data_IF_486869911256
#
_entry.id   IF_486869911256
#
_cell.length_a   1.000
_cell.length_b   1.000
_cell.length_c   1.000
_cell.angle_alpha   90.00
_cell.angle_beta   90.00
_cell.angle_gamma   90.00
#
_symmetry.space_group_name_H-M   'P 1'
#
loop_
_entity.id
_entity.type
_entity.pdbx_description
1 polymer ?
#
# COMPACT_ATOMS: atom_id res chain seq x y z
N UNK A 1 -35.23 8.27 -27.86
CA UNK A 1 -34.73 9.05 -28.41
C UNK A 1 -35.44 10.90 -27.96
N UNK A 2 -36.34 10.69 -27.96
CA UNK A 2 -36.73 12.50 -27.51
C UNK A 2 -36.83 12.86 -26.23
N UNK A 3 -36.28 12.39 -25.14
CA UNK A 3 -35.72 12.31 -23.84
C UNK A 3 -34.41 12.48 -23.76
N UNK A 4 -33.62 11.71 -24.20
CA UNK A 4 -32.55 12.24 -24.72
C UNK A 4 -32.14 13.20 -25.55
N UNK A 5 -32.72 13.43 -26.41
CA UNK A 5 -32.49 14.64 -27.10
C UNK A 5 -32.94 16.18 -26.27
N UNK A 6 -34.22 15.87 -25.30
CA UNK A 6 -34.03 17.01 -24.58
C UNK A 6 -33.28 17.22 -23.49
N UNK A 7 -32.52 15.85 -22.83
CA UNK A 7 -31.45 16.41 -21.77
C UNK A 7 -30.31 16.94 -22.44
N UNK A 8 -29.95 16.27 -23.73
CA UNK A 8 -28.32 16.81 -24.49
C UNK A 8 -28.78 18.34 -24.68
N UNK A 9 -30.16 18.97 -25.32
CA UNK A 9 -30.15 20.52 -25.33
C UNK A 9 -30.28 21.24 -23.58
N UNK A 10 -30.79 20.64 -22.89
CA UNK A 10 -30.83 21.61 -21.84
C UNK A 10 -29.21 21.27 -21.23
N UNK A 11 -28.45 20.07 -21.33
CA UNK A 11 -27.30 20.15 -21.34
C UNK A 11 -26.47 21.51 -21.83
N UNK A 12 -26.75 21.70 -23.15
CA UNK A 12 -26.55 22.80 -23.97
C UNK A 12 -26.28 24.09 -23.22
N UNK A 13 -28.16 24.04 -23.11
CA UNK A 13 -28.16 25.65 -22.65
C UNK A 13 -27.75 25.84 -21.26
N UNK A 14 -27.25 25.07 -20.34
CA UNK A 14 -26.94 25.03 -19.42
C UNK A 14 -25.39 25.31 -19.03
N UNK A 15 -24.27 25.05 -20.21
CA UNK A 15 -23.36 25.39 -20.68
C UNK A 15 -23.21 26.68 -21.09
N UNK A 16 -24.11 27.11 -21.72
CA UNK A 16 -24.60 28.82 -22.37
C UNK A 16 -24.59 29.73 -21.39
N UNK A 17 -25.61 28.90 -20.24
CA UNK A 17 -26.08 30.06 -19.16
C UNK A 17 -25.01 30.06 -18.00
N UNK A 18 -24.30 29.18 -17.73
CA UNK A 18 -23.79 28.83 -16.07
C UNK A 18 -22.24 27.86 -16.34
N UNK A 19 -21.57 28.37 -17.52
CA UNK A 19 -20.83 27.92 -17.70
C UNK A 19 -19.45 27.48 -16.69
N UNK A 20 -18.88 28.60 -16.06
CA UNK A 20 -18.68 28.62 -14.64
C UNK A 20 -19.32 27.69 -14.00
N UNK A 21 -20.07 27.16 -13.08
CA UNK A 21 -20.39 26.37 -12.72
C UNK A 21 -20.57 24.75 -12.94
N UNK A 22 -20.85 24.80 -13.90
CA UNK A 22 -20.68 23.38 -14.74
C UNK A 22 -18.92 23.14 -15.07
N UNK A 23 -18.19 23.88 -15.13
CA UNK A 23 -16.76 24.14 -15.08
C UNK A 23 -16.08 23.65 -13.88
N UNK A 24 -16.70 24.25 -13.05
CA UNK A 24 -16.41 23.77 -11.77
C UNK A 24 -16.46 22.17 -10.98
N UNK A 25 -17.85 21.80 -11.77
CA UNK A 25 -18.13 21.00 -10.65
C UNK A 25 -17.82 19.39 -11.94
N UNK A 26 -17.63 19.77 -13.27
CA UNK A 26 -16.85 18.71 -13.87
C UNK A 26 -15.31 18.87 -13.28
N UNK A 27 -14.96 19.78 -13.60
CA UNK A 27 -13.49 19.51 -12.84
C UNK A 27 -13.30 19.01 -11.67
N UNK A 28 -14.56 19.04 -10.15
CA UNK A 28 -14.24 18.47 -9.87
C UNK A 28 -14.04 17.38 -9.24
N UNK A 29 -14.99 16.48 -10.08
CA UNK A 29 -15.05 15.11 -10.71
C UNK A 29 -14.44 14.68 -10.92
N UNK A 30 -13.87 15.22 -12.14
CA UNK A 30 -12.39 14.89 -12.89
C UNK A 30 -11.13 14.67 -11.97
N UNK A 31 -11.06 15.66 -10.81
CA UNK A 31 -10.39 15.37 -9.95
C UNK A 31 -10.33 14.71 -8.88
N UNK A 32 -11.54 14.17 -8.15
CA UNK A 32 -11.99 13.35 -7.66
C UNK A 32 -11.67 11.74 -8.28
N UNK A 33 -12.16 11.95 -9.53
CA UNK A 33 -11.26 10.05 -9.97
C UNK A 33 -10.78 10.23 -10.36
N UNK A 34 -9.39 11.00 -10.43
CA UNK A 34 -8.05 11.04 -10.33
C UNK A 34 -7.56 10.51 -8.95
N UNK A 35 -8.06 11.81 -8.17
CA UNK A 35 -7.76 11.46 -6.39
C UNK A 35 -7.86 10.01 -6.12
N UNK A 36 -9.10 9.53 -6.15
CA UNK A 36 -9.63 7.79 -5.87
C UNK A 36 -8.57 7.11 -6.65
N UNK A 37 -8.59 7.19 -7.81
CA UNK A 37 -7.01 6.18 -8.73
C UNK A 37 -5.80 6.53 -8.03
N UNK A 38 -5.45 7.57 -7.80
CA UNK A 38 -3.98 7.60 -7.19
C UNK A 38 -4.05 7.12 -5.73
N UNK A 39 -4.70 7.40 -4.75
CA UNK A 39 -4.46 6.89 -3.58
C UNK A 39 -5.26 5.28 -3.67
N UNK A 40 -5.96 4.70 -4.60
CA UNK A 40 -6.62 3.64 -4.67
C UNK A 40 -5.17 2.91 -5.13
N UNK A 41 -4.23 3.17 -5.97
CA UNK A 41 -3.07 2.96 -6.85
C UNK A 41 -1.93 2.61 -5.82
N UNK A 42 -1.89 3.44 -5.18
CA UNK A 42 -0.84 3.39 -3.92
C UNK A 42 -1.47 1.96 -2.99
N UNK A 43 -2.47 1.94 -2.53
CA UNK A 43 -2.88 0.96 -1.68
C UNK A 43 -2.68 -0.40 -2.52
N UNK A 44 -3.17 -0.64 -3.82
CA UNK A 44 -2.61 -1.74 -4.69
C UNK A 44 -1.50 -1.94 -4.98
N UNK A 45 -0.49 -0.72 -4.80
CA UNK A 45 1.21 -0.80 -4.87
C UNK A 45 1.34 -1.71 -3.18
N UNK A 46 1.61 -1.15 -2.24
CA UNK A 46 1.39 -1.29 -0.83
C UNK A 46 0.71 -2.89 -0.65
N UNK A 47 -0.05 -3.38 -1.68
CA UNK A 47 -1.01 -4.62 -1.76
C UNK A 47 -0.29 -5.74 -2.14
N UNK A 48 0.17 -5.65 -3.14
CA UNK A 48 0.97 -6.13 -4.23
C UNK A 48 2.44 -6.23 -4.53
N UNK A 49 2.35 -5.20 -4.09
CA UNK A 49 4.04 -4.67 -4.85
C UNK A 49 4.95 -4.48 -3.79
N UNK A 50 4.51 -3.59 -2.85
CA UNK A 50 5.38 -3.36 -1.47
C UNK A 50 5.98 -4.78 -1.18
N UNK A 51 7.37 -4.68 -0.66
CA UNK A 51 7.36 -6.36 -0.56
C UNK A 51 7.15 -6.08 1.50
N UNK A 52 5.68 -6.65 1.79
CA UNK A 52 5.55 -6.33 3.14
C UNK A 52 6.19 -7.54 3.64
N UNK A 53 7.26 -7.43 4.50
CA UNK A 53 8.10 -8.41 5.17
C UNK A 53 7.13 -9.05 5.90
N UNK A 54 7.29 -10.57 5.92
CA UNK A 54 6.95 -11.63 6.54
C UNK A 54 8.17 -11.69 7.23
N UNK A 55 7.50 -11.97 9.12
CA UNK A 55 8.48 -12.30 9.91
C UNK A 55 8.23 -13.37 10.76
N UNK A 56 8.97 -14.67 11.18
CA UNK A 56 8.86 -15.85 11.24
C UNK A 56 9.67 -15.86 12.93
N UNK A 57 9.82 -15.95 14.10
CA UNK A 57 10.42 -16.24 15.38
C UNK A 57 10.80 -17.64 15.34
N UNK A 58 11.85 -17.88 15.80
CA UNK A 58 11.58 -19.50 15.99
C UNK A 58 12.66 -19.93 17.15
N UNK A 59 12.13 -20.00 18.38
CA UNK A 59 12.56 -20.49 19.60
C UNK A 59 12.69 -22.01 19.81
N UNK A 60 14.37 -22.44 19.79
CA UNK A 60 14.93 -23.57 19.56
C UNK A 60 14.58 -24.29 21.06
N UNK A 61 14.86 -25.88 21.22
CA UNK A 61 15.17 -26.49 22.57
C UNK A 61 16.28 -25.79 22.85
N UNK A 62 17.09 -25.70 24.04
CA UNK A 62 18.56 -25.94 24.57
C UNK A 62 19.02 -26.44 24.40
N UNK A 63 20.43 -26.28 24.06
CA UNK A 63 21.37 -27.48 23.52
C UNK A 63 21.42 -28.09 22.15
N UNK A 64 20.15 -27.38 21.57
CA UNK A 64 20.22 -28.23 19.95
C UNK A 64 21.39 -27.91 19.22
N UNK A 65 21.97 -29.23 18.41
CA UNK A 65 23.46 -28.92 17.84
C UNK A 65 23.38 -27.70 16.42
N UNK A 66 24.36 -27.37 15.99
CA UNK A 66 24.75 -26.79 15.13
C UNK A 66 24.30 -26.95 13.71
N UNK A 67 24.62 -27.95 13.17
CA UNK A 67 23.64 -29.44 12.24
C UNK A 67 22.66 -29.13 11.84
N UNK A 68 21.73 -29.38 12.78
CA UNK A 68 19.80 -29.44 13.03
C UNK A 68 19.77 -28.08 12.86
N UNK A 69 19.90 -26.89 13.67
CA UNK A 69 20.04 -25.27 13.65
C UNK A 69 19.88 -25.08 11.72
N UNK A 70 21.07 -25.26 11.43
CA UNK A 70 21.20 -25.17 10.01
C UNK A 70 20.24 -26.10 8.69
N UNK A 71 19.87 -27.36 9.09
CA UNK A 71 18.92 -27.95 8.40
C UNK A 71 17.65 -27.45 8.48
N UNK A 72 17.03 -26.70 9.62
CA UNK A 72 15.94 -26.06 10.13
C UNK A 72 15.62 -25.03 9.34
N UNK A 73 16.76 -24.24 9.06
CA UNK A 73 17.07 -22.86 7.78
C UNK A 73 16.93 -23.20 6.37
N UNK A 74 17.53 -24.46 6.28
CA UNK A 74 17.37 -25.02 4.76
C UNK A 74 16.50 -25.76 4.63
N UNK A 75 15.38 -26.07 5.22
CA UNK A 75 14.30 -26.63 4.97
C UNK A 75 13.02 -25.82 5.15
N UNK A 76 13.40 -24.68 5.38
CA UNK A 76 12.68 -23.05 5.14
C UNK A 76 12.41 -23.06 4.04
N UNK A 77 13.10 -23.99 2.93
CA UNK A 77 13.23 -23.20 1.53
C UNK A 77 13.21 -21.62 0.73
N UNK A 78 13.53 -21.54 1.90
CA UNK A 78 13.75 -19.94 1.76
C UNK A 78 15.05 -19.21 0.85
N UNK A 79 15.07 -18.81 -0.65
CA UNK A 79 15.94 -18.46 -1.34
C UNK A 79 16.82 -17.20 -0.14
N UNK A 80 18.10 -17.02 -0.50
CA UNK A 80 18.39 -16.19 0.72
C UNK A 80 18.10 -14.39 -0.82
N UNK A 81 17.72 -14.53 -1.85
CA UNK A 81 17.14 -13.33 -2.52
C UNK A 81 15.82 -12.85 -2.56
N UNK A 82 15.00 -13.49 -1.16
CA UNK A 82 13.54 -13.67 -0.69
C UNK A 82 13.44 -13.26 0.72
N UNK A 83 15.21 -13.25 1.42
CA UNK A 83 15.26 -13.07 2.68
C UNK A 83 15.59 -11.79 2.92
N UNK A 84 15.10 -10.64 3.41
CA UNK A 84 15.73 -9.56 3.82
C UNK A 84 16.07 -8.94 5.19
N UNK A 85 16.16 -10.15 5.92
CA UNK A 85 16.54 -9.69 7.37
C UNK A 85 16.80 -11.45 7.58
N UNK A 86 17.73 -11.54 8.57
CA UNK A 86 18.08 -12.97 9.40
C UNK A 86 18.82 -12.72 10.52
N UNK A 87 18.34 -12.85 11.84
CA UNK A 87 18.88 -12.93 13.08
C UNK A 87 19.19 -14.26 13.32
N UNK A 88 20.49 -14.55 14.64
CA UNK A 88 20.30 -15.74 15.57
C UNK A 88 21.05 -15.11 16.50
N UNK A 89 20.92 -15.76 17.84
CA UNK A 89 20.78 -15.19 18.91
C UNK A 89 21.13 -16.63 19.95
N UNK A 90 21.35 -15.77 21.28
CA UNK A 90 21.05 -17.01 22.24
C UNK A 90 20.11 -16.31 23.54
N UNK A 91 19.23 -16.16 23.86
CA UNK A 91 18.31 -15.25 24.44
C UNK A 91 17.53 -14.84 23.62
N UNK A 92 16.88 -13.00 23.91
CA UNK A 92 15.94 -12.11 22.79
C UNK A 92 17.49 -11.21 22.32
N UNK A 93 17.65 -10.80 20.87
CA UNK A 93 18.39 -10.14 20.48
C UNK A 93 18.59 -8.81 20.68
N UNK A 94 18.31 -8.04 22.09
CA UNK A 94 18.83 -7.13 23.04
C UNK A 94 19.37 -7.47 24.23
N UNK A 95 19.75 -8.83 24.45
CA UNK A 95 20.56 -9.29 25.56
C UNK A 95 21.54 -9.59 25.72
N UNK A 96 22.26 -9.61 24.15
CA UNK A 96 23.66 -10.26 23.73
C UNK A 96 24.46 -8.89 23.95
N UNK A 97 25.62 -9.52 23.47
CA UNK A 97 26.57 -8.21 22.68
C UNK A 97 27.15 -9.04 21.49
N UNK A 98 26.47 -10.13 20.73
CA UNK A 98 27.40 -10.83 19.94
C UNK A 98 25.61 -11.60 19.27
N UNK A 99 26.08 -11.28 17.81
CA UNK A 99 24.59 -11.51 17.36
C UNK A 99 25.57 -12.15 15.45
N UNK A 100 24.21 -13.16 15.17
CA UNK A 100 24.74 -13.59 13.72
C UNK A 100 23.56 -12.78 13.27
N UNK A 101 24.11 -11.83 12.02
CA UNK A 101 22.84 -11.46 11.71
C UNK A 101 23.42 -10.92 10.14
N UNK A 102 21.97 -11.28 9.18
CA UNK A 102 22.33 -10.83 7.97
C UNK A 102 21.24 -9.71 7.05
N UNK A 103 21.47 -8.85 6.48
CA UNK A 103 20.89 -8.12 6.15
C UNK A 103 21.37 -8.12 4.56
N UNK A 104 20.58 -7.76 3.70
CA UNK A 104 20.13 -7.88 2.45
C UNK A 104 20.81 -6.33 1.76
N UNK A 105 20.47 -5.41 2.64
CA UNK A 105 20.90 -3.59 2.03
C UNK A 105 22.05 -3.42 2.25
N UNK A 106 22.78 -4.01 3.57
CA UNK A 106 23.58 -3.83 3.74
C UNK A 106 24.69 -3.70 2.70
N UNK A 107 24.91 -4.45 1.76
CA UNK A 107 25.82 -4.43 0.71
C UNK A 107 26.00 -3.37 -0.20
N UNK A 108 25.51 -3.01 -0.37
CA UNK A 108 24.71 -1.77 -1.49
C UNK A 108 25.13 -0.50 -0.07
N UNK A 109 25.01 -0.49 1.27
CA UNK A 109 25.06 0.43 2.21
C UNK A 109 27.02 0.71 3.21
N UNK A 110 27.68 -0.39 2.79
CA UNK A 110 28.28 0.05 3.19
C UNK A 110 29.26 0.63 3.55
N UNK A 111 30.00 1.34 4.40
CA UNK A 111 30.53 2.41 4.61
C UNK A 111 32.31 2.16 4.19
N UNK A 112 32.58 1.00 4.86
CA UNK A 112 34.15 0.64 4.35
C UNK A 112 34.15 -1.24 4.40
N UNK A 113 35.27 -1.51 3.60
CA UNK A 113 35.06 -2.80 3.89
C UNK A 113 34.58 -3.80 3.16
N UNK A 114 34.44 -5.20 3.22
CA UNK A 114 33.40 -6.63 2.46
C UNK A 114 32.41 -7.06 3.70
N UNK A 115 30.91 -6.87 3.01
CA UNK A 115 29.72 -8.19 3.39
C UNK A 115 30.37 -9.09 3.33
N UNK A 116 29.49 -10.20 3.84
CA UNK A 116 29.26 -11.53 3.84
C UNK A 116 27.80 -11.56 3.47
N UNK A 117 27.84 -13.21 2.66
CA UNK A 117 26.31 -14.12 2.06
C UNK A 117 25.81 -14.67 3.60
N UNK A 118 24.41 -15.43 3.76
CA UNK A 118 23.84 -16.08 5.07
C UNK A 118 24.78 -16.77 5.45
N UNK A 119 25.40 -18.00 4.25
CA UNK A 119 25.97 -19.21 4.44
C UNK A 119 27.56 -19.04 4.61
N UNK A 120 27.91 -17.61 4.96
CA UNK A 120 29.13 -17.35 5.07
C UNK A 120 29.94 -17.99 6.78
N UNK A 121 30.74 -18.54 6.68
CA UNK A 121 31.35 -19.30 7.73
C UNK A 121 33.11 -19.05 8.21
N UNK A 122 33.29 -17.55 7.49
CA UNK A 122 34.54 -17.71 7.97
C UNK A 122 34.56 -16.44 9.39
N UNK A 123 35.48 -16.39 10.18
CA UNK A 123 35.60 -15.41 11.67
C UNK A 123 35.78 -14.04 11.18
N UNK A 124 34.17 -12.91 10.54
CA UNK A 124 34.34 -11.91 10.19
C UNK A 124 33.79 -11.34 10.90
N UNK A 125 33.87 -9.96 11.07
CA UNK A 125 32.69 -9.20 11.53
C UNK A 125 32.03 -7.94 11.01
N UNK A 126 31.05 -7.32 11.09
CA UNK A 126 30.63 -6.40 10.87
C UNK A 126 30.34 -5.31 11.44
N UNK A 127 30.85 -4.03 11.96
CA UNK A 127 30.19 -3.17 13.05
C UNK A 127 29.30 -1.98 12.88
N UNK A 128 28.98 -1.70 13.18
CA UNK A 128 28.46 -0.37 13.26
C UNK A 128 29.11 0.75 13.30
N UNK A 129 28.82 1.43 12.84
CA UNK A 129 29.36 2.88 12.24
C UNK A 129 29.84 3.66 13.92
N UNK A 130 28.70 3.81 15.10
CA UNK A 130 29.18 3.95 16.08
C UNK A 130 29.46 3.39 16.98
N UNK A 131 29.73 1.83 16.82
CA UNK A 131 30.59 1.01 17.66
C UNK A 131 32.48 1.38 17.35
N UNK A 132 32.57 1.82 16.33
CA UNK A 132 33.67 2.24 16.06
C UNK A 132 34.48 3.12 16.76
N UNK A 133 33.97 4.48 17.59
CA UNK A 133 34.28 5.25 18.11
C UNK A 133 35.10 4.61 19.82
N UNK A 134 34.71 3.19 19.75
CA UNK A 134 34.91 2.51 21.36
C UNK A 134 36.46 1.19 20.81
N UNK A 135 37.06 1.37 19.60
CA UNK A 135 38.18 1.00 19.53
C UNK A 135 39.43 1.57 19.52
N UNK A 136 40.01 1.73 20.65
CA UNK A 136 41.30 2.10 20.53
C UNK A 136 42.73 2.27 19.38
N UNK A 137 42.78 3.23 19.32
CA UNK A 137 43.66 3.70 18.46
C UNK A 137 42.92 3.85 17.11
N UNK A 138 42.82 4.97 16.79
CA UNK A 138 41.76 6.11 15.44
C UNK A 138 42.02 5.64 13.97
N UNK A 139 43.21 4.52 14.06
CA UNK A 139 43.76 4.05 12.51
C UNK A 139 42.95 2.78 12.36
N UNK A 140 42.32 3.44 11.20
CA UNK A 140 42.12 2.25 10.09
C UNK A 140 41.25 0.94 10.91
N UNK A 141 40.01 0.59 11.62
CA UNK A 141 39.54 -0.28 12.21
C UNK A 141 38.99 -1.84 11.17
N UNK A 142 38.94 -1.59 10.02
CA UNK A 142 39.09 -2.63 9.22
C UNK A 142 40.33 -2.87 8.89
N UNK A 143 40.36 -4.73 9.46
CA UNK A 143 41.46 -5.31 9.03
C UNK A 143 42.28 -6.11 10.69
N UNK A 144 42.09 -5.18 11.59
CA UNK A 144 42.11 -5.48 12.78
C UNK A 144 41.38 -6.67 13.35
N UNK A 145 42.07 -7.04 14.35
CA UNK A 145 41.56 -8.27 15.10
C UNK A 145 41.09 -7.61 16.58
N UNK A 146 39.85 -8.05 16.79
CA UNK A 146 39.60 -7.81 17.77
C UNK A 146 38.79 -8.94 18.86
N UNK A 147 38.88 -9.12 19.96
CA UNK A 147 38.58 -10.36 20.74
C UNK A 147 36.87 -10.16 21.48
N UNK A 148 36.24 -11.13 20.43
CA UNK A 148 34.86 -10.93 20.95
C UNK A 148 34.56 -12.58 21.36
N UNK A 149 33.39 -12.38 21.93
CA UNK A 149 32.93 -13.83 22.66
C UNK A 149 34.01 -14.49 23.19
N UNK A 150 35.50 -14.13 23.76
CA UNK A 150 36.13 -15.15 23.72
C UNK A 150 37.26 -15.44 23.01
N UNK A 151 37.41 -15.39 21.33
CA UNK A 151 37.75 -15.44 20.02
C UNK A 151 38.41 -14.12 19.62
N UNK A 152 39.24 -14.15 18.73
CA UNK A 152 39.80 -13.38 17.99
C UNK A 152 39.41 -13.32 16.95
N UNK A 153 38.42 -12.36 15.98
CA UNK A 153 37.46 -12.22 15.41
C UNK A 153 37.88 -10.92 14.46
N UNK A 154 38.22 -10.86 13.01
CA UNK A 154 39.07 -9.91 12.11
C UNK A 154 37.60 -9.11 11.83
N UNK A 155 37.40 -7.70 12.34
CA UNK A 155 37.13 -6.57 11.70
C UNK A 155 37.04 -6.39 9.88
N UNK A 156 35.45 -6.81 9.42
CA UNK A 156 35.45 -6.73 8.23
C UNK A 156 35.03 -5.42 7.16
N UNK A 157 34.22 -5.27 7.85
CA UNK A 157 33.39 -4.00 7.26
C UNK A 157 32.75 -2.92 8.48
N UNK A 158 32.31 -2.08 8.09
CA UNK A 158 31.56 -0.77 9.07
C UNK A 158 30.37 -0.91 7.87
N UNK A 159 29.56 -0.92 8.99
CA UNK A 159 27.84 -0.86 7.83
C UNK A 159 27.34 1.13 8.82
N UNK A 160 26.33 1.66 8.20
CA UNK A 160 25.99 3.04 8.99
C UNK A 160 25.39 2.54 9.95
N UNK A 161 24.49 1.46 10.73
CA UNK A 161 23.75 1.46 10.88
C UNK A 161 23.62 -0.37 11.60
N UNK A 162 22.90 -0.87 12.65
CA UNK A 162 22.42 -2.13 13.26
C UNK A 162 21.36 -1.47 14.11
N UNK A 163 20.30 -2.65 14.04
CA UNK A 163 18.97 -2.30 15.12
C UNK A 163 19.59 -2.39 16.47
N UNK A 164 20.27 -3.53 16.28
CA UNK A 164 20.86 -4.08 18.07
C UNK A 164 22.52 -3.28 18.08
N UNK A 165 22.50 -3.14 19.51
CA UNK A 165 23.94 -2.61 20.12
C UNK A 165 24.75 -4.24 20.10
N UNK A 166 25.01 -4.40 19.05
CA UNK A 166 26.10 -5.85 19.53
C UNK A 166 27.03 -5.75 18.31
N UNK A 167 28.18 -6.49 18.22
CA UNK A 167 28.69 -7.33 17.01
C UNK A 167 27.75 -8.59 16.31
N UNK A 168 28.63 -8.01 15.15
CA UNK A 168 27.78 -8.85 13.87
C UNK A 168 28.44 -9.68 13.09
N UNK A 169 27.86 -11.05 13.58
CA UNK A 169 29.01 -12.22 12.78
C UNK A 169 27.69 -12.63 11.95
N UNK A 170 28.41 -13.38 10.46
CA UNK A 170 27.61 -14.28 9.82
C UNK A 170 27.13 -15.25 10.55
N UNK A 171 25.59 -15.39 9.85
CA UNK A 171 24.66 -16.31 10.96
C UNK A 171 25.32 -17.99 10.80
N UNK A 172 25.61 -18.35 9.95
CA UNK A 172 26.39 -19.98 10.00
C UNK A 172 27.29 -19.84 10.71
N UNK A 173 28.24 -18.55 10.83
CA UNK A 173 29.45 -18.82 11.34
C UNK A 173 29.41 -18.93 13.02
N UNK A 174 27.88 -17.69 13.17
CA UNK A 174 27.64 -17.35 14.55
C UNK A 174 26.87 -19.04 15.21
N UNK A 175 25.82 -19.61 14.09
CA UNK A 175 25.52 -20.81 14.50
C UNK A 175 26.67 -21.98 15.38
N UNK A 176 27.34 -22.12 14.39
CA UNK A 176 28.29 -23.23 14.50
C UNK A 176 29.40 -22.82 15.50
N UNK A 177 29.69 -22.04 16.49
CA UNK A 177 30.80 -20.83 17.19
C UNK A 177 29.86 -20.51 18.33
N UNK A 178 28.65 -20.84 18.71
CA UNK A 178 27.95 -19.85 19.90
C UNK A 178 26.50 -20.89 20.24
N UNK A 179 26.49 -20.83 21.56
CA UNK A 179 24.71 -20.94 21.59
C UNK A 179 23.84 -20.62 20.42
N UNK A 180 22.50 -21.20 20.18
CA UNK A 180 21.67 -20.22 19.01
C UNK A 180 20.45 -21.52 20.26
N UNK A 181 19.40 -20.73 20.60
CA UNK A 181 18.35 -20.87 20.75
C UNK A 181 16.84 -20.14 20.41
N UNK A 182 17.17 -19.10 19.53
CA UNK A 182 16.86 -18.06 19.02
C UNK A 182 16.93 -17.91 17.58
N UNK A 183 16.12 -17.70 16.82
CA UNK A 183 16.17 -17.29 15.11
C UNK A 183 14.71 -16.17 14.23
N UNK A 184 15.47 -15.55 13.72
CA UNK A 184 14.31 -14.12 13.25
C UNK A 184 14.60 -14.22 11.42
N UNK A 185 13.59 -14.47 11.42
CA UNK A 185 14.16 -14.43 9.44
C UNK A 185 12.63 -13.51 9.06
N UNK A 186 13.07 -12.10 8.31
CA UNK A 186 11.95 -11.73 7.57
C UNK A 186 12.28 -11.73 5.90
N UNK A 187 11.46 -11.84 5.42
CA UNK A 187 11.36 -12.77 3.96
C UNK A 187 10.26 -12.05 3.33
N UNK A 188 10.17 -11.78 2.27
CA UNK A 188 9.41 -11.41 1.23
C UNK A 188 8.57 -11.93 0.19
N UNK A 189 7.91 -12.79 0.88
CA UNK A 189 7.10 -13.79 -0.09
C UNK A 189 5.77 -14.57 0.95
N UNK A 190 4.64 -13.92 0.91
CA UNK A 190 3.60 -14.17 1.30
C UNK A 190 3.18 -15.80 0.66
N UNK A 191 3.21 -16.25 -0.49
CA UNK A 191 3.01 -17.49 -0.90
C UNK A 191 3.65 -18.75 -0.03
N UNK A 192 4.80 -18.64 0.69
CA UNK A 192 5.50 -19.36 1.84
C UNK A 192 4.98 -19.56 2.73
N UNK A 193 4.37 -18.34 3.75
CA UNK A 193 3.69 -18.85 4.83
C UNK A 193 3.70 -20.06 5.30
N UNK A 194 2.09 -20.69 4.47
CA UNK A 194 1.40 -21.73 4.96
C UNK A 194 2.54 -22.94 4.95
N UNK A 195 3.85 -23.32 4.15
CA UNK A 195 4.52 -23.92 3.57
C UNK A 195 5.20 -24.07 5.18
N UNK A 196 5.83 -22.74 5.56
CA UNK A 196 6.95 -22.15 6.62
C UNK A 196 6.53 -22.86 7.67
N UNK A 197 5.26 -22.49 7.72
CA UNK A 197 4.00 -23.18 9.61
C UNK A 197 4.01 -24.66 9.59
N UNK A 198 4.11 -25.20 8.65
CA UNK A 198 3.86 -26.53 8.15
C UNK A 198 5.20 -27.24 8.90
N UNK A 199 6.06 -26.87 8.04
CA UNK A 199 7.63 -27.21 8.66
C UNK A 199 7.73 -26.93 9.64
N UNK A 200 7.68 -25.69 10.36
CA UNK A 200 8.14 -25.71 11.98
C UNK A 200 7.45 -26.41 12.90
N UNK A 201 6.28 -26.42 12.31
CA UNK A 201 5.48 -27.34 13.76
C UNK A 201 5.80 -28.48 13.58
N UNK A 202 6.26 -29.69 12.35
CA UNK A 202 6.86 -30.85 12.12
C UNK A 202 7.69 -31.08 12.55
N UNK A 203 8.79 -29.51 13.08
CA UNK A 203 10.50 -29.78 13.35
C UNK A 203 10.23 -30.41 15.18
N UNK A 204 10.99 -31.18 15.45
CA UNK A 204 11.36 -31.55 17.19
C UNK A 204 11.85 -30.63 17.72
N UNK A 205 13.01 -29.70 16.86
CA UNK A 205 13.72 -28.69 17.59
C UNK A 205 13.25 -27.55 18.17
N UNK A 206 12.21 -27.36 17.09
CA UNK A 206 11.31 -25.89 17.59
C UNK A 206 10.90 -25.96 18.46
N UNK A 207 10.76 -25.66 19.61
CA UNK A 207 10.03 -25.41 20.99
C UNK A 207 8.42 -24.81 20.55
N UNK A 208 8.93 -23.90 19.73
CA UNK A 208 7.86 -22.53 19.53
C UNK A 208 8.36 -21.77 18.51
N UNK A 209 6.91 -20.89 17.90
CA UNK A 209 7.28 -20.04 17.12
C UNK A 209 6.17 -19.22 16.79
N UNK A 210 6.68 -17.70 16.50
CA UNK A 210 5.32 -16.97 16.31
C UNK A 210 5.72 -16.43 14.66
N UNK A 211 4.74 -16.29 14.12
CA UNK A 211 4.45 -15.55 12.62
C UNK A 211 4.00 -14.33 12.81
N UNK A 212 4.67 -13.25 12.28
CA UNK A 212 4.06 -12.52 12.15
C UNK A 212 3.90 -11.62 10.65
N UNK A 213 2.84 -11.89 9.98
CA UNK A 213 2.32 -11.48 8.72
C UNK A 213 1.91 -10.16 8.97
N UNK A 214 2.96 -9.22 7.93
CA UNK A 214 2.61 -8.15 7.50
C UNK A 214 2.13 -7.59 6.94
N UNK A 215 -0.01 -7.32 7.40
CA UNK A 215 -0.79 -7.27 6.64
C UNK A 215 -0.90 -5.41 6.60
N UNK A 216 -0.69 -5.10 5.17
CA UNK A 216 -0.89 -3.99 4.95
C UNK A 216 -2.37 -2.91 5.59
N UNK A 217 -3.27 -3.56 5.65
CA UNK A 217 -4.37 -3.00 6.21
C UNK A 217 -4.18 -2.57 7.74
N UNK A 218 -2.91 -3.05 8.27
CA UNK A 218 -3.00 -2.33 9.91
C UNK A 218 -2.06 -1.57 9.45
N UNK A 219 -1.20 -1.26 8.20
CA UNK A 219 -0.21 0.34 8.10
C UNK A 219 -0.99 1.23 8.57
N UNK A 220 -0.77 2.84 9.44
CA UNK A 220 -1.09 4.14 9.53
C UNK A 220 -0.76 4.92 8.19
N UNK A 221 -0.13 4.34 7.17
CA UNK A 221 0.13 5.00 5.69
C UNK A 221 -1.15 4.13 5.16
N UNK A 222 -1.80 2.97 5.44
CA UNK A 222 -2.61 2.60 4.70
C UNK A 222 -4.01 2.88 4.80
N UNK A 223 -4.05 3.26 6.69
CA UNK A 223 -5.67 4.35 7.19
C UNK A 223 -5.68 5.78 6.85
N UNK A 224 -4.60 5.88 6.32
CA UNK A 224 -4.42 7.34 6.14
C UNK A 224 -4.92 7.78 4.49
N UNK A 225 -4.26 6.57 3.67
CA UNK A 225 -4.75 6.22 2.41
C UNK A 225 -6.64 6.05 2.18
N UNK A 226 -7.00 5.06 2.82
CA UNK A 226 -8.39 4.82 3.18
C UNK A 226 -8.98 6.10 3.34
N UNK A 227 -8.96 6.80 4.53
CA UNK A 227 -10.05 8.13 4.88
C UNK A 227 -9.19 8.98 4.24
N UNK A 228 -8.38 9.08 3.13
CA UNK A 228 -8.58 10.08 1.83
C UNK A 228 -9.45 9.82 0.42
N UNK A 229 -9.08 8.33 0.46
CA UNK A 229 -10.07 7.67 -0.31
C UNK A 229 -12.17 8.10 0.08
N UNK A 230 -12.48 8.00 0.98
CA UNK A 230 -13.57 8.26 1.81
C UNK A 230 -13.91 9.50 1.65
N UNK A 231 -13.02 10.57 2.19
CA UNK A 231 -13.26 11.93 1.69
C UNK A 231 -13.79 12.43 0.87
N UNK A 232 -12.53 11.83 -0.20
CA UNK A 232 -12.97 12.17 -1.72
C UNK A 232 -14.30 11.62 -2.21
N UNK A 233 -14.93 10.06 -1.91
CA UNK A 233 -15.79 9.76 -2.19
C UNK A 233 -17.08 10.74 -1.76
N UNK A 234 -16.72 11.32 -0.58
CA UNK A 234 -17.70 12.49 0.39
C UNK A 234 -18.28 13.25 -0.83
N UNK A 235 -16.59 14.23 -1.18
CA UNK A 235 -16.89 15.33 -2.51
C UNK A 235 -17.45 14.89 -3.37
N UNK A 236 -17.34 13.76 -4.20
CA UNK A 236 -17.86 13.15 -5.27
C UNK A 236 -19.91 13.28 -5.19
N UNK A 237 -19.93 12.98 -3.88
CA UNK A 237 -21.30 12.54 -3.14
C UNK A 237 -22.56 14.14 -3.40
N UNK A 238 -21.24 15.17 -2.75
CA UNK A 238 -21.73 16.70 -2.79
C UNK A 238 -21.83 17.32 -4.01
N UNK A 239 -20.74 16.87 -5.13
CA UNK A 239 -20.80 17.24 -6.42
C UNK A 239 -22.19 16.34 -7.49
N UNK A 240 -22.35 15.42 -7.13
CA UNK A 240 -24.31 14.48 -7.20
C UNK A 240 -25.28 15.45 -7.03
N UNK A 241 -24.97 15.94 -5.66
CA UNK A 241 -26.00 16.58 -4.82
C UNK A 241 -26.12 17.96 -5.32
N UNK A 242 -25.03 18.85 -5.40
CA UNK A 242 -25.40 20.36 -5.84
C UNK A 242 -25.35 20.30 -7.78
N UNK A 243 -25.24 19.40 -8.48
CA UNK A 243 -25.74 18.96 -9.84
C UNK A 243 -27.47 18.70 -9.84
N UNK A 244 -27.64 17.74 -9.06
CA UNK A 244 -28.94 17.74 -8.98
C UNK A 244 -30.36 18.40 -8.89
N UNK A 245 -29.27 19.76 -7.98
CA UNK A 245 -30.39 20.53 -7.82
C UNK A 245 -30.40 21.38 -8.41
N UNK A 246 -29.03 21.94 -9.16
CA UNK A 246 -28.89 22.97 -10.08
C UNK A 246 -29.57 22.79 -11.01
N UNK A 247 -29.74 21.25 -11.36
CA UNK A 247 -30.53 21.09 -12.72
C UNK A 247 -31.85 21.40 -12.51
N UNK A 248 -32.49 21.22 -11.31
CA UNK A 248 -33.90 20.79 -10.85
C UNK A 248 -33.93 22.59 -10.37
N UNK A 249 -33.05 23.91 -10.05
CA UNK A 249 -33.76 24.62 -9.72
C UNK A 249 -33.68 25.42 -11.27
N UNK A 250 -32.46 24.95 -11.95
CA UNK A 250 -32.36 25.81 -13.52
C UNK A 250 -33.51 25.86 -14.31
N UNK A 251 -34.10 24.63 -14.53
CA UNK A 251 -34.90 23.82 -15.21
C UNK A 251 -36.33 23.95 -14.77
N UNK A 252 -37.00 24.36 -13.92
CA UNK A 252 -37.82 24.13 -13.25
C UNK A 252 -38.96 24.63 -14.24
N UNK A 253 -39.12 26.20 -14.70
CA UNK A 253 -39.57 26.46 -15.71
C UNK A 253 -40.53 25.54 -16.66
N UNK A 254 -38.80 25.32 -17.28
CA UNK A 254 -39.17 24.09 -18.52
C UNK A 254 -39.98 22.32 -18.01
N UNK A 255 -39.93 22.13 -16.83
CA UNK A 255 -40.05 20.92 -16.01
C UNK A 255 -41.81 21.27 -15.98
N UNK A 256 -41.79 22.17 -15.15
CA UNK A 256 -43.51 22.45 -15.61
C UNK A 256 -43.80 22.57 -16.32
N UNK A 257 -43.55 23.19 -17.58
CA UNK A 257 -44.07 23.36 -19.13
C UNK A 257 -44.10 22.03 -19.66
N UNK A 258 -43.36 20.86 -19.66
CA UNK A 258 -43.34 19.08 -20.02
C UNK A 258 -44.58 18.30 -19.01
N UNK A 259 -44.33 19.25 -18.02
CA UNK A 259 -45.74 18.55 -17.64
C UNK A 259 -46.84 18.90 -18.07
N UNK A 260 -47.17 20.44 -17.98
CA UNK A 260 -48.26 20.71 -19.10
C UNK A 260 -48.64 19.97 -20.24
N UNK A 261 -47.49 19.98 -20.51
CA UNK A 261 -47.64 19.10 -22.47
C UNK A 261 -48.00 17.27 -21.76
N UNK A 262 -48.10 16.86 -20.75
CA UNK A 262 -48.59 15.55 -20.43
C UNK A 262 -47.07 14.88 -20.21
N UNK A 263 -46.17 15.21 -19.98
CA UNK A 263 -44.89 14.43 -19.11
C UNK A 263 -45.08 13.82 -17.37
N UNK A 264 -45.00 12.87 -17.74
CA UNK A 264 -45.32 12.04 -16.22
C UNK A 264 -43.80 12.53 -15.30
N UNK A 265 -43.72 12.25 -14.06
CA UNK A 265 -43.21 12.75 -12.45
C UNK A 265 -41.89 12.12 -13.42
N UNK A 266 -42.07 10.39 -13.79
CA UNK A 266 -40.90 9.55 -13.94
C UNK A 266 -40.24 9.83 -15.50
N UNK A 267 -40.78 10.60 -16.15
CA UNK A 267 -40.39 11.50 -17.80
C UNK A 267 -39.55 12.37 -17.32
N UNK A 268 -39.25 12.84 -16.28
CA UNK A 268 -38.62 14.33 -15.65
C UNK A 268 -37.96 14.11 -14.57
N UNK A 269 -37.73 12.87 -13.76
CA UNK A 269 -36.75 12.10 -12.94
C UNK A 269 -36.16 11.70 -14.55
N UNK A 270 -36.60 11.17 -15.35
CA UNK A 270 -35.42 10.45 -16.35
C UNK A 270 -34.59 11.03 -17.33
N UNK A 271 -35.06 12.62 -17.39
CA UNK A 271 -34.51 13.66 -17.91
C UNK A 271 -32.99 14.30 -17.05
N UNK A 272 -33.88 14.32 -15.84
CA UNK A 272 -32.93 15.01 -15.01
C UNK A 272 -31.77 13.85 -14.71
N UNK A 273 -31.76 12.56 -14.63
CA UNK A 273 -30.88 11.48 -14.43
C UNK A 273 -29.83 11.50 -15.50
N UNK A 274 -30.53 11.46 -16.64
CA UNK A 274 -29.50 11.37 -17.89
C UNK A 274 -28.59 12.27 -18.22
N UNK A 275 -29.39 13.65 -17.67
CA UNK A 275 -28.08 14.84 -17.72
C UNK A 275 -26.83 14.51 -16.55
N UNK A 276 -27.40 14.08 -15.78
CA UNK A 276 -26.24 14.21 -14.74
C UNK A 276 -25.43 13.23 -14.98
N UNK A 277 -26.08 11.81 -15.76
CA UNK A 277 -25.07 10.60 -16.28
C UNK A 277 -24.10 11.13 -16.99
N UNK A 278 -24.97 11.66 -18.24
CA UNK A 278 -23.63 12.06 -19.32
C UNK A 278 -22.59 12.84 -18.54
N UNK A 279 -22.94 13.98 -17.46
CA UNK A 279 -22.13 14.88 -17.39
C UNK A 279 -21.00 14.00 -16.41
N UNK A 280 -21.61 12.68 -15.40
CA UNK A 280 -20.65 12.21 -14.34
C UNK A 280 -19.52 11.52 -15.13
N UNK A 281 -20.11 11.05 -16.19
CA UNK A 281 -19.78 10.07 -17.55
C UNK A 281 -18.41 10.40 -17.89
N UNK A 282 -19.07 11.51 -18.28
CA UNK A 282 -17.52 12.61 -19.00
C UNK A 282 -16.55 13.05 -17.98
N UNK A 283 -16.80 13.08 -16.62
CA UNK A 283 -15.59 13.49 -15.74
C UNK A 283 -14.80 12.52 -15.80
N UNK A 284 -15.61 11.26 -15.25
CA UNK A 284 -14.79 10.21 -14.96
C UNK A 284 -13.94 10.00 -16.00
N UNK A 285 -14.75 9.66 -17.52
CA UNK A 285 -13.55 9.33 -17.98
C UNK A 285 -12.02 10.86 -18.31
N UNK A 286 -12.37 11.62 -18.43
CA UNK A 286 -11.14 12.85 -18.18
C UNK A 286 -10.75 12.41 -17.09
N UNK A 287 -10.98 12.08 -15.85
CA UNK A 287 -10.20 11.54 -14.82
C UNK A 287 -9.68 10.27 -14.97
N UNK A 288 -9.94 9.34 -15.78
CA UNK A 288 -8.90 8.25 -15.91
C UNK A 288 -8.09 8.18 -16.99
N UNK A 289 -8.09 8.86 -18.03
CA UNK A 289 -7.11 9.73 -18.99
C UNK A 289 -6.26 10.08 -18.10
N UNK A 290 -6.79 11.28 -17.81
CA UNK A 290 -5.24 12.04 -16.59
C UNK A 290 -4.84 11.24 -15.60
N UNK A 291 -5.52 10.22 -14.82
CA UNK A 291 -4.79 9.30 -14.23
C UNK A 291 -3.83 8.28 -15.01
N UNK A 292 -3.93 8.19 -16.07
CA UNK A 292 -3.51 7.03 -17.18
C UNK A 292 -2.49 7.65 -17.76
N UNK A 293 -1.82 9.50 -17.66
CA UNK A 293 -0.76 10.11 -17.80
C UNK A 293 -0.28 10.17 -16.96
N UNK A 294 -0.58 10.55 -15.80
CA UNK A 294 -0.21 11.12 -14.59
C UNK A 294 0.88 9.57 -14.14
N UNK A 295 -0.01 7.75 -14.09
CA UNK A 295 0.93 6.58 -13.38
C UNK A 295 2.21 6.56 -14.67
N UNK A 296 2.01 7.01 -15.88
CA UNK A 296 3.13 6.99 -17.43
C UNK A 296 3.99 7.79 -16.58
N UNK A 297 3.60 8.98 -16.13
CA UNK A 297 5.10 10.24 -15.39
C UNK A 297 5.52 9.72 -14.45
N UNK A 298 4.95 9.26 -12.91
CA UNK A 298 5.14 8.91 -12.08
C UNK A 298 5.48 7.52 -12.03
N UNK A 299 5.48 6.33 -12.88
CA UNK A 299 6.28 5.43 -13.22
C UNK A 299 7.39 4.95 -12.57
N UNK A 300 8.21 5.78 -12.67
CA UNK A 300 9.96 5.85 -12.43
C UNK A 300 10.32 5.71 -10.65
N UNK A 301 8.90 6.14 -9.97
CA UNK A 301 9.13 6.31 -8.50
C UNK A 301 8.50 4.96 -7.80
N UNK A 302 7.86 4.16 -8.77
CA UNK A 302 7.00 3.33 -8.35
C UNK A 302 5.68 3.52 -7.29
N UNK A 303 5.28 4.45 -7.18
CA UNK A 303 4.75 5.19 -5.62
C UNK A 303 2.94 4.16 -6.03
N UNK A 304 2.82 3.94 -6.98
CA UNK A 304 1.66 3.21 -7.21
C UNK A 304 1.53 2.65 -8.13
N UNK A 305 0.70 1.39 -7.61
CA UNK A 305 0.44 -0.02 -8.56
C UNK A 305 0.60 -0.31 -10.50
N UNK A 306 1.68 -0.33 -10.47
CA UNK A 306 2.25 -0.64 -12.09
C UNK A 306 2.04 -1.66 -12.84
N UNK A 307 1.68 -2.99 -12.46
CA UNK A 307 1.81 -4.11 -13.51
C UNK A 307 0.16 -4.02 -14.06
N UNK A 308 -0.97 -3.88 -13.87
CA UNK A 308 -2.26 -4.55 -14.75
C UNK A 308 -3.14 -2.95 -14.32
N UNK A 309 -3.77 -2.44 -15.23
CA UNK A 309 -4.81 -1.63 -15.41
C UNK A 309 -6.23 -2.32 -14.56
N UNK A 310 -6.56 -3.49 -15.01
CA UNK A 310 -7.36 -4.10 -14.51
C UNK A 310 -8.47 -3.51 -13.28
N UNK A 311 -7.68 -3.46 -12.33
CA UNK A 311 -7.99 -2.61 -10.51
C UNK A 311 -8.58 -1.23 -11.05
N UNK A 312 -7.66 -0.67 -11.70
CA UNK A 312 -8.17 0.66 -11.86
C UNK A 312 -9.70 0.67 -12.32
N UNK A 313 -10.05 0.06 -13.87
CA UNK A 313 -11.02 -0.12 -14.17
C UNK A 313 -12.17 -0.50 -13.00
N UNK A 314 -11.57 -1.68 -12.57
CA UNK A 314 -13.04 -1.77 -11.35
C UNK A 314 -13.53 -1.22 -10.45
N UNK A 315 -12.29 -0.21 -10.23
CA UNK A 315 -12.60 0.76 -8.81
C UNK A 315 -13.72 2.08 -9.84
N UNK A 316 -13.14 2.21 -11.26
CA UNK A 316 -14.01 3.18 -11.93
C UNK A 316 -15.48 2.66 -12.25
N UNK A 317 -15.38 1.46 -12.34
CA UNK A 317 -16.81 0.90 -12.64
C UNK A 317 -17.72 1.24 -10.97
N UNK A 318 -16.80 0.65 -10.26
CA UNK A 318 -17.41 1.45 -8.59
C UNK A 318 -17.97 2.02 -8.36
N UNK A 319 -17.21 3.27 -8.87
CA UNK A 319 -17.46 5.16 -8.79
C UNK A 319 -18.60 5.65 -10.03
N UNK A 320 -19.00 4.89 -11.06
CA UNK A 320 -19.78 4.91 -11.65
C UNK A 320 -21.50 4.42 -11.08
N UNK A 321 -21.28 2.78 -10.87
CA UNK A 321 -22.44 2.32 -10.15
C UNK A 321 -23.03 3.42 -9.38
N UNK A 322 -22.07 3.74 -8.01
CA UNK A 322 -22.01 4.61 -6.78
C UNK A 322 -23.00 6.27 -7.26
N UNK A 323 -22.20 6.54 -8.14
CA UNK A 323 -22.90 8.08 -8.46
C UNK A 323 -24.26 7.64 -9.80
N UNK A 324 -24.48 6.68 -10.36
CA UNK A 324 -25.36 6.34 -10.67
C UNK A 324 -26.65 6.13 -9.50
N UNK A 325 -26.48 5.64 -8.69
CA UNK A 325 -27.42 4.86 -7.81
C UNK A 325 -27.66 6.42 -6.20
N UNK A 326 -26.68 6.95 -6.30
CA UNK A 326 -27.00 8.34 -5.84
C UNK A 326 -27.95 9.62 -6.29
N UNK A 327 -27.63 9.48 -7.62
CA UNK A 327 -28.79 10.44 -8.76
C UNK A 327 -29.94 9.90 -9.09
N UNK A 328 -30.02 8.75 -8.73
CA UNK A 328 -31.15 8.29 -8.96
C UNK A 328 -31.95 8.91 -7.65
N UNK A 329 -31.83 7.95 -6.19
CA UNK A 329 -32.21 8.22 -5.40
C UNK A 329 -32.61 9.78 -5.04
N UNK A 330 -31.61 10.76 -5.08
CA UNK A 330 -31.64 11.87 -5.14
C UNK A 330 -32.94 12.78 -6.12
N UNK A 331 -32.95 12.15 -7.28
CA UNK A 331 -33.65 12.81 -8.84
C UNK A 331 -35.25 12.19 -8.00
N UNK A 332 -35.64 10.72 -6.90
CA UNK A 332 -36.42 10.63 -6.79
C UNK A 332 -37.25 11.13 -5.36
N UNK A 333 -36.39 12.03 -4.92
CA UNK A 333 -36.82 12.38 -3.21
C UNK A 333 -36.91 13.79 -3.87
N UNK A 334 -36.32 14.55 -4.82
CA UNK A 334 -36.49 15.82 -5.28
C UNK A 334 -38.06 16.48 -5.98
N UNK A 335 -38.55 15.17 -6.34
CA UNK A 335 -39.83 14.65 -7.34
C UNK A 335 -40.87 14.72 -6.22
N UNK A 336 -40.47 14.23 -4.95
CA UNK A 336 -41.58 13.60 -3.80
C UNK A 336 -41.76 15.10 -3.13
N UNK A 337 -40.57 15.96 -3.21
CA UNK A 337 -40.85 17.47 -2.35
C UNK A 337 -41.46 18.29 -3.62
N UNK A 338 -42.84 18.95 -3.61
CA UNK A 338 -43.69 19.42 -4.06
C UNK A 338 -43.16 20.84 -4.93
N UNK A 339 -41.59 20.78 -4.96
CA UNK A 339 -41.04 21.97 -5.34
C UNK A 339 -41.30 21.92 -6.49
N UNK A 340 -41.60 21.00 -7.84
CA UNK A 340 -41.64 21.08 -9.40
C UNK A 340 -43.07 21.39 -9.05
N UNK A 341 -44.23 21.26 -8.52
CA UNK A 341 -45.70 21.18 -8.53
C UNK A 341 -46.35 22.01 -7.61
N UNK A 342 -45.65 23.47 -6.88
CA UNK A 342 -45.84 24.40 -6.27
C UNK A 342 -46.37 25.60 -7.47
N UNK A 343 -47.60 25.59 -7.84
CA UNK A 343 -48.17 26.69 -8.72
C UNK A 343 -48.78 27.52 -7.50
N UNK A 344 -48.85 28.93 -7.89
CA UNK A 344 -49.00 29.82 -7.32
C UNK A 344 -47.77 30.28 -6.03
N UNK A 345 -47.50 31.27 -6.34
CA UNK A 345 -47.40 32.40 -5.84
C UNK A 345 -46.94 33.47 -7.63
#
# INVERSE_FOLDING_TARGET
>A
MKKVYLAINNIRLMLKNKSIMMLIIFTSITLSVLGILFYSGYFLYDYYQSQTENQVEIYLQKSTQSSDIIRVIEELSLKEKDISDMCVSNGKLSEGKLIGEYNKTWKEHMLVGQCYSINDNRPYLLMAEYQVDNIEGYEKPVGKNIKVGGKKIRIGGIIPYSQYDNYILPVYYYINNYPTDYIMIKYNNRKNSSKIEKTLAQNTIVKKYNMKRSTPFLSEDFMGAFVQILLIFAAVIINVLCMTYAWLSTFNRKFKIYAICGATKKDIIHIALTQTVILMFSGVLVGNILFAILKMTIRKYEIVYQQNYLPYIIISGVVIILLVGFSYILAKKATKSEIIYNIVE
#
